data_IF_425511233743
#
_entry.id   IF_425511233743
#
_cell.length_a   1.000
_cell.length_b   1.000
_cell.length_c   1.000
_cell.angle_alpha   90.00
_cell.angle_beta   90.00
_cell.angle_gamma   90.00
#
_symmetry.space_group_name_H-M   'P 1'
#
loop_
_entity.id
_entity.type
_entity.pdbx_description
1 polymer ?
#
# COMPACT_ATOMS: atom_id res chain seq x y z
N UNK A 1 15.76 101.46 -7.65
CA UNK A 1 15.85 101.94 -6.24
C UNK A 1 14.22 101.10 -5.77
N UNK A 2 14.95 101.05 -4.54
CA UNK A 2 14.64 100.39 -2.77
C UNK A 2 13.54 99.68 -2.67
N UNK A 3 14.12 98.16 -2.87
CA UNK A 3 14.10 97.24 -1.12
C UNK A 3 12.77 96.78 -0.80
N UNK A 4 12.86 95.43 -0.28
CA UNK A 4 12.33 94.85 0.66
C UNK A 4 10.38 94.32 0.65
N UNK A 5 9.93 93.32 1.30
CA UNK A 5 10.36 92.18 2.15
C UNK A 5 9.73 91.05 2.18
N UNK A 6 9.70 89.66 2.51
CA UNK A 6 8.86 88.80 3.53
C UNK A 6 8.92 87.35 2.63
N UNK A 7 9.87 86.92 2.74
CA UNK A 7 10.72 85.92 4.10
C UNK A 7 9.80 84.71 3.81
N UNK A 8 10.14 83.26 3.31
CA UNK A 8 10.16 82.01 3.90
C UNK A 8 8.85 81.21 3.97
N UNK A 9 8.77 79.94 3.30
CA UNK A 9 8.89 78.40 3.62
C UNK A 9 8.68 77.80 3.06
N UNK A 10 9.79 76.66 2.41
CA UNK A 10 9.79 75.63 1.81
C UNK A 10 8.79 74.54 2.60
N UNK A 11 8.23 74.00 1.55
CA UNK A 11 7.84 72.54 2.01
C UNK A 11 7.51 71.56 1.15
N UNK A 12 8.03 70.75 0.77
CA UNK A 12 8.27 69.66 -0.33
C UNK A 12 6.61 68.90 -0.83
N UNK A 13 6.36 68.88 -2.26
CA UNK A 13 5.64 67.93 -2.33
C UNK A 13 5.67 66.42 -2.91
N UNK A 14 4.63 65.67 -1.74
CA UNK A 14 4.98 64.09 -1.80
C UNK A 14 3.70 63.72 -3.02
N UNK A 15 4.47 62.99 -3.62
CA UNK A 15 3.71 61.97 -4.60
C UNK A 15 3.62 61.02 -3.74
N UNK A 16 2.36 61.00 -3.81
CA UNK A 16 1.78 59.36 -3.25
C UNK A 16 1.36 59.20 -4.36
N UNK A 17 2.08 57.80 -4.89
CA UNK A 17 2.08 56.37 -5.97
C UNK A 17 0.57 55.78 -5.37
N UNK A 18 -0.21 55.73 -5.45
CA UNK A 18 -1.34 54.45 -5.20
C UNK A 18 -1.04 53.55 -6.08
N UNK A 19 -0.14 52.34 -5.57
CA UNK A 19 -0.05 51.19 -6.00
C UNK A 19 -1.17 50.57 -5.01
N UNK A 20 -2.72 50.14 -6.17
CA UNK A 20 -3.28 49.11 -6.37
C UNK A 20 -2.74 47.81 -6.14
N UNK A 21 -2.19 46.87 -5.22
CA UNK A 21 -2.20 45.81 -5.17
C UNK A 21 -3.36 44.79 -5.39
N UNK A 22 -3.69 44.34 -6.66
CA UNK A 22 -4.64 43.30 -6.49
C UNK A 22 -4.15 41.85 -6.19
N UNK A 23 -4.11 41.78 -4.66
CA UNK A 23 -4.08 40.50 -4.30
C UNK A 23 -5.09 39.84 -4.49
N UNK A 24 -4.81 38.37 -5.78
CA UNK A 24 -5.49 38.12 -6.10
C UNK A 24 -4.97 36.86 -4.95
N UNK A 25 -6.06 36.41 -4.42
CA UNK A 25 -6.32 35.17 -3.83
C UNK A 25 -6.03 34.02 -4.55
N UNK A 26 -5.01 33.26 -4.35
CA UNK A 26 -4.83 32.04 -5.28
C UNK A 26 -5.29 31.52 -4.00
N UNK A 27 -6.96 30.69 -3.69
CA UNK A 27 -7.04 29.63 -3.38
C UNK A 27 -6.47 28.31 -3.95
N UNK A 28 -5.40 28.20 -3.20
CA UNK A 28 -4.77 27.13 -4.11
C UNK A 28 -6.12 25.65 -3.09
N UNK A 29 -6.16 25.35 -3.64
CA UNK A 29 -7.60 24.18 -3.27
C UNK A 29 -6.55 22.97 -3.12
N UNK A 30 -5.96 23.04 -1.54
CA UNK A 30 -5.45 21.52 -1.37
C UNK A 30 -6.67 20.68 -1.81
N UNK A 31 -5.86 19.97 -3.32
CA UNK A 31 -6.36 18.99 -3.33
C UNK A 31 -6.18 17.67 -1.56
N UNK A 32 -7.08 17.34 -1.23
CA UNK A 32 -6.86 16.07 -0.14
C UNK A 32 -6.58 14.85 -1.03
N UNK A 33 -5.22 14.59 -0.38
CA UNK A 33 -4.93 13.14 -1.07
C UNK A 33 -5.88 11.96 -1.39
N UNK A 34 -5.62 11.44 -2.49
CA UNK A 34 -6.60 10.63 -2.71
C UNK A 34 -6.95 9.25 -2.11
N UNK A 35 -8.15 9.10 -1.78
CA UNK A 35 -8.28 7.99 -1.32
C UNK A 35 -9.61 7.15 -1.50
N UNK A 36 -9.43 5.52 -1.67
CA UNK A 36 -10.55 5.07 -2.25
C UNK A 36 -10.42 3.56 -1.28
N UNK A 37 -11.96 3.24 -0.89
CA UNK A 37 -11.52 1.70 -0.14
C UNK A 37 -13.00 1.17 -0.55
N UNK A 38 -13.00 0.73 -1.86
CA UNK A 38 -13.82 -0.41 -2.25
C UNK A 38 -13.62 -2.04 -2.32
N UNK A 39 -15.13 -2.14 -2.15
CA UNK A 39 -14.66 -4.06 -1.15
C UNK A 39 -15.08 -4.35 -2.44
N UNK A 40 -15.46 -4.33 -3.27
CA UNK A 40 -16.59 -5.08 -4.44
C UNK A 40 -16.87 -6.32 -3.97
N UNK A 41 -17.62 -5.87 -2.69
CA UNK A 41 -18.97 -7.00 -1.81
C UNK A 41 -20.13 -7.07 -2.09
N UNK A 42 -20.48 -5.60 -2.00
CA UNK A 42 -21.76 -5.20 -2.60
C UNK A 42 -22.65 -5.44 -3.77
N UNK A 43 -23.34 -5.55 -3.99
CA UNK A 43 -24.37 -5.30 -5.04
C UNK A 43 -24.44 -4.20 -6.27
N UNK A 44 -23.59 -3.00 -5.26
CA UNK A 44 -23.51 -2.19 -5.91
C UNK A 44 -21.96 -1.08 -5.75
N UNK A 45 -20.90 -0.52 -6.54
CA UNK A 45 -19.60 -0.01 -6.33
C UNK A 45 -20.34 1.55 -7.12
N UNK A 46 -20.73 2.62 -6.41
CA UNK A 46 -21.04 3.64 -6.44
C UNK A 46 -19.38 4.31 -7.39
N UNK A 47 -19.95 5.23 -8.40
CA UNK A 47 -19.28 5.85 -8.87
C UNK A 47 -17.91 5.17 -10.02
N UNK A 48 -17.91 3.67 -10.21
CA UNK A 48 -17.47 3.02 -10.98
C UNK A 48 -18.37 2.57 -12.24
N UNK A 49 -17.91 2.97 -13.60
CA UNK A 49 -18.14 2.64 -14.94
C UNK A 49 -17.81 1.26 -15.09
N UNK A 50 -19.03 0.77 -15.49
CA UNK A 50 -18.50 -0.90 -16.34
C UNK A 50 -18.79 -0.56 -17.27
N UNK A 51 -18.01 -1.35 -18.08
CA UNK A 51 -17.73 -1.47 -19.77
C UNK A 51 -17.85 -2.89 -20.15
N UNK A 52 -18.27 -3.26 -21.54
CA UNK A 52 -17.67 -4.58 -21.90
C UNK A 52 -18.69 -6.00 -20.81
N UNK A 53 -18.31 -6.72 -20.74
CA UNK A 53 -18.18 -8.06 -20.12
C UNK A 53 -18.24 -7.80 -18.32
N UNK A 54 -17.25 -6.07 -17.80
CA UNK A 54 -17.39 -6.21 -16.07
C UNK A 54 -18.35 -6.52 -15.29
N UNK A 55 -18.31 -6.80 -14.53
CA UNK A 55 -19.91 -6.76 -13.92
C UNK A 55 -19.63 -7.11 -11.83
N UNK A 56 -20.53 -7.25 -11.13
CA UNK A 56 -20.36 -7.39 -9.77
C UNK A 56 -21.16 -8.74 -9.97
N UNK A 57 -20.51 -9.82 -9.03
CA UNK A 57 -20.84 -11.36 -8.34
C UNK A 57 -22.15 -11.06 -7.73
N UNK A 58 -22.16 -9.59 -6.82
CA UNK A 58 -22.62 -9.79 -5.35
C UNK A 58 -24.65 -9.61 -5.71
N UNK A 59 -24.94 -10.58 -5.09
CA UNK A 59 -26.28 -11.02 -5.54
C UNK A 59 -26.84 -11.19 -6.97
N UNK A 60 -25.60 -11.79 -7.61
CA UNK A 60 -25.61 -12.96 -8.67
C UNK A 60 -25.00 -14.23 -8.38
N UNK A 61 -23.97 -14.32 -8.84
CA UNK A 61 -23.30 -15.35 -8.61
C UNK A 61 -22.48 -15.85 -7.04
N UNK A 62 -22.70 -14.70 -6.07
CA UNK A 62 -22.50 -15.04 -4.87
C UNK A 62 -23.49 -13.98 -4.28
N UNK A 63 -23.63 -14.57 -2.56
CA UNK A 63 -24.56 -13.49 -1.80
C UNK A 63 -23.85 -12.23 -2.08
N UNK A 64 -25.33 -11.69 -1.01
CA UNK A 64 -24.59 -10.20 -1.01
C UNK A 64 -23.37 -9.92 0.55
N UNK A 65 -22.58 -9.27 0.04
CA UNK A 65 -20.93 -9.20 1.10
C UNK A 65 -19.95 -9.81 1.02
N UNK A 66 -20.61 -11.35 0.08
CA UNK A 66 -19.23 -12.19 -0.53
C UNK A 66 -19.24 -11.88 -2.30
N UNK A 67 -19.43 -10.84 -2.60
CA UNK A 67 -18.80 -10.61 -4.14
C UNK A 67 -17.30 -10.04 -4.73
N UNK A 68 -17.58 -9.84 -5.66
CA UNK A 68 -15.86 -9.83 -6.18
C UNK A 68 -16.70 -8.85 -7.74
N UNK A 69 -15.51 -7.62 -8.08
CA UNK A 69 -15.79 -7.08 -9.13
C UNK A 69 -14.87 -8.50 -10.55
N UNK A 70 -16.08 -8.73 -11.56
CA UNK A 70 -15.64 -9.86 -12.50
C UNK A 70 -15.45 -9.37 -13.98
N UNK A 71 -14.55 -9.12 -13.84
CA UNK A 71 -13.69 -8.34 -15.60
C UNK A 71 -14.14 -8.63 -16.81
N UNK A 72 -14.46 -10.19 -16.88
CA UNK A 72 -14.67 -10.89 -17.63
C UNK A 72 -15.55 -12.19 -17.36
N UNK A 73 -15.88 -12.68 -18.34
CA UNK A 73 -17.09 -13.92 -18.11
C UNK A 73 -16.08 -14.90 -19.09
N UNK A 74 -15.87 -16.46 -18.83
CA UNK A 74 -15.50 -17.43 -19.69
C UNK A 74 -15.85 -17.38 -21.02
N UNK A 75 -16.68 -17.12 -21.51
CA UNK A 75 -16.85 -16.54 -23.02
C UNK A 75 -15.54 -16.21 -24.12
N UNK A 76 -15.21 -16.99 -25.08
CA UNK A 76 -13.91 -16.90 -25.77
C UNK A 76 -14.11 -15.09 -26.36
N UNK A 77 -13.01 -14.33 -26.34
CA UNK A 77 -12.98 -13.01 -26.40
C UNK A 77 -13.49 -11.98 -25.66
N UNK A 78 -14.14 -12.51 -24.41
CA UNK A 78 -15.07 -11.66 -23.90
C UNK A 78 -13.82 -11.07 -23.40
N UNK A 79 -14.35 -9.22 -23.04
CA UNK A 79 -13.37 -8.29 -22.45
C UNK A 79 -14.41 -7.56 -21.72
N UNK A 80 -13.53 -6.73 -20.66
CA UNK A 80 -14.44 -5.50 -19.97
C UNK A 80 -13.54 -4.85 -19.01
N UNK A 81 -13.70 -4.20 -18.31
CA UNK A 81 -13.22 -2.80 -17.73
C UNK A 81 -14.22 -1.95 -16.99
N UNK A 82 -13.83 -2.07 -15.47
CA UNK A 82 -14.35 -1.27 -14.31
C UNK A 82 -13.39 0.23 -14.24
N UNK A 83 -14.01 1.41 -14.27
CA UNK A 83 -13.27 2.38 -13.98
C UNK A 83 -13.83 3.62 -12.86
N UNK A 84 -13.22 3.65 -12.30
CA UNK A 84 -13.26 4.71 -10.82
C UNK A 84 -13.17 6.24 -11.58
N UNK A 85 -14.34 6.27 -12.08
CA UNK A 85 -15.29 7.47 -12.87
C UNK A 85 -14.80 8.77 -12.47
N UNK A 86 -14.35 9.18 -10.92
CA UNK A 86 -13.66 10.48 -10.34
C UNK A 86 -12.46 10.48 -10.63
N UNK A 87 -11.95 12.23 -11.10
CA UNK A 87 -10.98 11.71 -11.16
C UNK A 87 -10.12 12.65 -10.11
N UNK A 88 -8.95 12.13 -9.70
CA UNK A 88 -7.93 12.59 -8.66
C UNK A 88 -6.52 13.02 -9.01
N UNK A 89 -5.93 14.00 -8.32
CA UNK A 89 -4.52 14.27 -8.77
C UNK A 89 -3.84 13.68 -8.67
N UNK A 90 -2.94 13.45 -10.24
CA UNK A 90 -1.43 12.48 -10.55
C UNK A 90 -0.32 13.24 -9.60
N UNK A 91 -0.16 14.00 -9.06
CA UNK A 91 0.94 14.53 -8.30
C UNK A 91 1.14 13.79 -6.90
N UNK A 92 -0.04 13.20 -6.21
CA UNK A 92 0.20 13.14 -5.24
C UNK A 92 1.01 11.55 -4.82
N UNK A 93 1.14 10.66 -6.23
CA UNK A 93 1.25 9.34 -5.74
C UNK A 93 0.60 8.52 -5.42
N UNK A 94 0.62 7.09 -5.38
CA UNK A 94 -0.89 6.40 -4.96
C UNK A 94 -0.24 5.43 -4.41
N UNK A 95 -0.57 4.73 -3.83
CA UNK A 95 -0.28 2.98 -3.50
C UNK A 95 -1.60 2.08 -3.32
N UNK A 96 -2.06 1.44 -4.38
CA UNK A 96 -3.26 0.77 -4.52
C UNK A 96 -2.92 -1.11 -4.16
N UNK A 97 -3.70 -0.89 -2.94
CA UNK A 97 -3.73 -2.48 -2.68
C UNK A 97 -4.86 -3.45 -3.24
N UNK A 98 -4.88 -4.42 -3.85
CA UNK A 98 -6.23 -5.12 -3.64
C UNK A 98 -5.85 -7.05 -3.80
N UNK A 99 -6.96 -8.00 -3.88
CA UNK A 99 -7.07 -9.14 -4.07
C UNK A 99 -7.45 -9.04 -5.19
N UNK A 100 -6.67 -10.53 -6.07
CA UNK A 100 -7.16 -11.00 -7.09
C UNK A 100 -7.27 -12.40 -7.47
N UNK A 101 -8.06 -13.04 -8.09
CA UNK A 101 -8.35 -14.31 -8.48
C UNK A 101 -8.38 -14.66 -9.91
N UNK A 102 -8.36 -15.92 -10.42
CA UNK A 102 -8.08 -16.13 -11.79
C UNK A 102 -8.43 -17.92 -11.69
N UNK A 103 -9.68 -17.81 -12.45
CA UNK A 103 -9.97 -19.45 -11.82
C UNK A 103 -11.06 -19.56 -13.39
N UNK A 104 -11.59 -21.05 -13.68
CA UNK A 104 -12.75 -21.38 -14.31
C UNK A 104 -12.94 -21.83 -15.53
N UNK A 105 -11.60 -21.33 -16.02
CA UNK A 105 -11.39 -21.65 -17.63
C UNK A 105 -9.82 -22.20 -18.24
N UNK A 106 -9.23 -22.05 -18.98
CA UNK A 106 -8.12 -22.92 -19.15
C UNK A 106 -6.72 -22.16 -19.82
N UNK A 107 -6.62 -20.79 -18.46
CA UNK A 107 -5.72 -20.02 -18.43
C UNK A 107 -5.32 -19.08 -19.00
N UNK A 108 -6.18 -18.16 -19.50
CA UNK A 108 -5.65 -17.28 -19.97
C UNK A 108 -6.98 -15.71 -19.99
N UNK A 109 -6.89 -14.82 -20.56
CA UNK A 109 -5.62 -14.37 -21.07
C UNK A 109 -4.84 -13.22 -19.44
N UNK A 110 -5.29 -12.61 -19.16
CA UNK A 110 -5.42 -11.88 -17.79
C UNK A 110 -5.98 -10.61 -17.44
N UNK A 111 -5.42 -9.87 -16.81
CA UNK A 111 -6.04 -8.79 -16.60
C UNK A 111 -4.83 -7.59 -16.49
N UNK A 112 -5.71 -6.13 -16.07
CA UNK A 112 -4.97 -5.31 -16.25
C UNK A 112 -5.11 -4.32 -14.91
N UNK A 113 -4.53 -3.71 -13.86
CA UNK A 113 -4.42 -2.33 -13.16
C UNK A 113 -4.27 -1.65 -14.21
N UNK A 114 -4.84 -0.35 -14.52
CA UNK A 114 -4.38 1.00 -15.06
C UNK A 114 -4.73 2.69 -14.92
N UNK A 115 -4.24 3.27 -15.26
CA UNK A 115 -4.63 4.65 -15.14
C UNK A 115 -4.64 5.21 -16.46
N UNK A 116 -5.98 6.06 -16.77
CA UNK A 116 -6.13 7.26 -17.58
C UNK A 116 -5.94 8.43 -17.15
N UNK A 117 -5.58 9.68 -18.20
CA UNK A 117 -5.96 10.61 -17.74
C UNK A 117 -7.14 11.27 -17.35
N UNK A 118 -7.49 11.84 -16.22
CA UNK A 118 -8.69 11.89 -15.57
C UNK A 118 -9.94 12.94 -16.21
N UNK A 119 -9.31 13.85 -17.62
CA UNK A 119 -9.96 14.93 -18.16
C UNK A 119 -10.85 13.57 -19.53
N UNK A 120 -10.85 12.59 -19.40
CA UNK A 120 -11.21 11.71 -20.33
C UNK A 120 -12.76 11.44 -20.06
N UNK A 121 -13.42 12.01 -20.81
CA UNK A 121 -15.00 12.35 -20.63
C UNK A 121 -15.08 10.73 -21.05
N UNK A 122 -15.27 9.73 -22.29
CA UNK A 122 -15.15 8.68 -22.42
C UNK A 122 -14.65 7.66 -22.81
N UNK A 123 -13.77 7.07 -21.57
CA UNK A 123 -13.27 5.96 -21.28
C UNK A 123 -13.82 4.83 -22.19
N UNK A 124 -12.86 3.90 -23.08
CA UNK A 124 -12.75 3.22 -23.66
C UNK A 124 -12.57 1.68 -23.01
N UNK A 125 -13.05 0.69 -23.33
CA UNK A 125 -12.06 -0.68 -22.93
C UNK A 125 -11.11 -0.86 -23.84
N UNK A 126 -9.90 -1.29 -24.07
CA UNK A 126 -9.20 -2.03 -24.88
C UNK A 126 -9.08 -3.23 -25.68
N UNK A 127 -8.26 -3.74 -26.10
CA UNK A 127 -8.28 -4.70 -26.51
C UNK A 127 -8.05 -6.05 -26.14
N UNK A 128 -9.16 -6.77 -26.25
CA UNK A 128 -9.14 -8.28 -26.07
C UNK A 128 -8.20 -9.10 -26.02
N UNK A 129 -7.95 -10.60 -25.51
CA UNK A 129 -6.75 -11.53 -25.68
C UNK A 129 -5.43 -10.60 -25.18
N UNK A 130 -4.21 -10.40 -25.78
CA UNK A 130 -3.42 -10.08 -25.54
C UNK A 130 -3.15 -8.78 -25.57
N UNK A 131 -4.43 -7.84 -25.67
CA UNK A 131 -4.52 -6.25 -24.87
C UNK A 131 -4.64 -6.23 -23.19
N UNK A 132 -5.06 -7.51 -22.80
CA UNK A 132 -5.86 -7.48 -21.60
C UNK A 132 -6.96 -6.08 -21.53
N UNK A 133 -7.28 -5.82 -22.23
CA UNK A 133 -8.48 -4.93 -21.93
C UNK A 133 -7.94 -3.50 -21.76
N UNK A 134 -6.81 -3.19 -21.60
CA UNK A 134 -5.72 -1.90 -21.14
C UNK A 134 -4.88 -1.72 -22.59
N UNK A 135 -4.13 -2.28 -23.86
CA UNK A 135 -3.62 -2.03 -24.48
C UNK A 135 -4.23 -2.62 -26.06
N UNK A 136 -3.53 -2.06 -26.70
CA UNK A 136 -4.27 -2.54 -28.16
C UNK A 136 -3.61 -4.00 -28.46
N UNK A 137 -4.43 -4.38 -29.66
CA UNK A 137 -3.71 -5.79 -30.70
C UNK A 137 -4.03 -5.50 -32.10
N UNK A 138 -3.16 -5.25 -32.90
CA UNK A 138 -3.00 -5.58 -33.83
C UNK A 138 -3.69 -3.97 -34.61
N UNK A 139 -5.10 -4.32 -34.99
CA UNK A 139 -5.97 -2.81 -35.60
C UNK A 139 -7.34 -2.99 -34.65
N UNK A 140 -6.79 -3.52 -33.38
CA UNK A 140 -8.12 -3.36 -32.01
C UNK A 140 -7.62 -2.32 -31.38
N UNK A 141 -8.22 -1.11 -30.86
CA UNK A 141 -7.99 -0.20 -30.30
C UNK A 141 -7.70 -0.40 -28.60
N UNK A 142 -6.71 0.05 -28.18
CA UNK A 142 -6.53 0.19 -26.55
C UNK A 142 -7.53 1.05 -25.67
N UNK A 143 -7.33 1.36 -25.14
CA UNK A 143 -7.86 2.10 -23.74
C UNK A 143 -7.93 3.37 -24.42
N UNK A 144 -8.53 4.36 -24.22
CA UNK A 144 -8.71 5.98 -24.48
C UNK A 144 -8.03 6.75 -23.38
N UNK A 145 -7.08 7.86 -23.91
CA UNK A 145 -6.01 8.38 -23.28
C UNK A 145 -5.21 7.21 -21.83
N UNK A 146 -4.72 5.99 -22.58
CA UNK A 146 -3.66 5.30 -21.30
C UNK A 146 -2.39 6.25 -20.82
N UNK A 147 -2.49 6.09 -19.30
CA UNK A 147 -1.09 6.50 -18.98
C UNK A 147 -0.34 5.35 -18.78
N UNK A 148 -0.54 4.92 -17.63
CA UNK A 148 0.25 2.97 -17.40
C UNK A 148 -0.28 2.10 -17.29
N UNK A 149 -0.21 0.91 -17.81
CA UNK A 149 -0.85 -0.12 -17.40
C UNK A 149 0.09 -1.39 -16.93
N UNK A 150 -0.52 -2.14 -15.66
CA UNK A 150 0.01 -3.29 -15.48
C UNK A 150 -0.32 -4.48 -15.22
N UNK A 151 -0.41 -5.21 -16.34
CA UNK A 151 -0.64 -6.56 -16.86
C UNK A 151 -0.31 -7.90 -15.90
N UNK A 152 -1.11 -8.28 -15.59
CA UNK A 152 -1.07 -9.76 -14.87
C UNK A 152 -1.49 -11.03 -16.03
N UNK A 153 -0.70 -10.99 -16.77
CA UNK A 153 -0.52 -12.31 -18.07
C UNK A 153 -0.61 -13.48 -17.59
N UNK A 154 -1.32 -14.44 -17.92
CA UNK A 154 -1.32 -15.98 -17.89
C UNK A 154 -1.07 -16.56 -18.86
N UNK A 155 -1.16 -15.97 -20.13
CA UNK A 155 -0.79 -16.59 -21.84
C UNK A 155 0.40 -16.07 -21.95
N UNK A 156 0.92 -14.70 -21.76
CA UNK A 156 2.03 -14.29 -21.66
C UNK A 156 2.31 -13.26 -22.86
N UNK A 157 1.19 -12.91 -23.93
CA UNK A 157 1.37 -11.67 -25.01
C UNK A 157 1.24 -10.81 -24.88
N UNK A 158 0.79 -10.22 -23.40
CA UNK A 158 0.91 -8.40 -23.00
C UNK A 158 2.29 -8.50 -22.73
N UNK A 159 3.19 -9.06 -22.31
CA UNK A 159 3.80 -8.73 -22.45
C UNK A 159 5.47 -9.16 -23.21
N UNK A 160 4.66 -8.38 -25.15
CA UNK A 160 5.53 -8.84 -26.38
C UNK A 160 4.77 -7.90 -26.72
N UNK A 161 5.74 -6.88 -27.82
CA UNK A 161 5.15 -6.18 -28.89
C UNK A 161 4.04 -6.05 -29.70
N UNK A 162 3.31 -7.33 -29.35
CA UNK A 162 1.75 -7.77 -30.50
C UNK A 162 0.94 -6.50 -29.91
N UNK A 163 0.79 -7.36 -28.37
CA UNK A 163 0.23 -6.37 -27.65
C UNK A 163 0.40 -4.79 -27.26
N UNK A 164 0.97 -4.04 -28.48
CA UNK A 164 1.53 -2.81 -28.16
C UNK A 164 1.71 -2.26 -29.53
N UNK A 165 3.17 -1.73 -29.76
CA UNK A 165 3.24 -1.02 -30.69
C UNK A 165 3.68 -2.02 -32.25
N UNK A 166 3.35 -3.41 -31.93
CA UNK A 166 3.50 -3.63 -33.28
C UNK A 166 1.89 -4.35 -34.12
N UNK A 167 1.72 -3.94 -35.50
CA UNK A 167 -0.24 -4.25 -36.28
C UNK A 167 0.77 -5.48 -36.43
N UNK A 168 1.58 -6.41 -36.65
CA UNK A 168 1.41 -7.36 -37.35
C UNK A 168 1.65 -9.09 -36.37
N UNK A 169 1.03 -9.77 -36.92
CA UNK A 169 0.79 -11.56 -36.54
C UNK A 169 2.63 -11.53 -36.01
N UNK A 170 3.20 -11.36 -37.18
CA UNK A 170 4.77 -12.04 -37.34
C UNK A 170 5.47 -11.22 -35.98
N UNK A 171 5.21 -9.98 -34.81
CA UNK A 171 5.64 -9.85 -33.64
C UNK A 171 4.67 -10.71 -32.86
N UNK A 172 3.96 -11.53 -32.64
CA UNK A 172 3.84 -12.49 -31.74
C UNK A 172 5.27 -13.35 -31.38
N UNK A 173 5.96 -12.71 -30.74
CA UNK A 173 7.42 -13.66 -30.53
C UNK A 173 6.41 -15.00 -29.10
N UNK A 174 7.83 -15.86 -28.87
CA UNK A 174 6.71 -16.81 -27.94
C UNK A 174 6.58 -16.36 -26.51
N UNK A 175 5.26 -16.36 -26.23
CA UNK A 175 4.64 -15.70 -24.84
C UNK A 175 5.46 -16.05 -24.25
N UNK A 176 5.47 -15.20 -22.46
CA UNK A 176 6.33 -16.04 -21.53
C UNK A 176 4.69 -15.87 -20.70
N UNK A 177 4.49 -17.38 -20.25
CA UNK A 177 3.40 -17.34 -19.26
C UNK A 177 3.52 -16.94 -18.02
N UNK A 178 2.38 -16.64 -17.30
CA UNK A 178 2.66 -15.86 -15.70
C UNK A 178 3.64 -14.79 -15.60
N UNK A 179 3.06 -13.77 -16.02
CA UNK A 179 4.09 -12.69 -15.97
C UNK A 179 3.43 -11.52 -15.44
N UNK A 180 3.56 -10.46 -14.46
CA UNK A 180 3.63 -9.08 -14.25
C UNK A 180 3.96 -8.03 -15.84
N UNK A 181 3.88 -7.65 -16.37
CA UNK A 181 4.14 -6.24 -17.30
C UNK A 181 3.52 -4.89 -16.97
N UNK A 182 4.23 -3.83 -17.24
CA UNK A 182 4.07 -2.77 -17.56
C UNK A 182 4.54 -2.61 -18.88
N UNK A 183 3.42 -1.55 -19.18
CA UNK A 183 2.82 -0.29 -20.11
C UNK A 183 3.09 1.01 -19.98
N UNK A 184 3.21 1.63 -21.01
CA UNK A 184 3.44 3.14 -20.82
C UNK A 184 1.99 3.86 -21.61
N UNK A 185 2.17 4.74 -21.39
CA UNK A 185 1.11 6.12 -22.24
C UNK A 185 0.99 5.13 -23.67
N UNK A 186 -0.73 5.92 -24.18
CA UNK A 186 -1.01 5.00 -25.44
C UNK A 186 -2.28 5.62 -25.45
N UNK A 187 -2.77 5.91 -26.86
CA UNK A 187 -4.33 6.20 -27.43
C UNK A 187 -4.54 5.17 -28.52
N UNK A 188 -5.64 4.42 -27.84
CA UNK A 188 -6.12 3.52 -28.80
C UNK A 188 -5.58 2.82 -29.67
N UNK A 189 -4.67 3.96 -31.11
CA UNK A 189 -3.70 2.47 -31.91
C UNK A 189 -2.29 3.33 -31.72
N UNK A 190 -2.06 4.13 -30.77
CA UNK A 190 -0.58 4.97 -30.62
C UNK A 190 -0.28 4.80 -29.18
N UNK A 191 1.17 4.49 -29.15
CA UNK A 191 1.57 4.00 -27.91
C UNK A 191 1.08 3.21 -27.11
N UNK A 192 1.74 2.31 -26.29
CA UNK A 192 1.76 1.33 -25.42
C UNK A 192 3.31 0.43 -25.22
N UNK A 193 4.10 0.81 -25.08
CA UNK A 193 5.11 0.44 -25.06
C UNK A 193 5.80 -0.30 -24.02
N UNK A 194 6.04 -1.53 -24.14
CA UNK A 194 6.22 -2.32 -23.15
C UNK A 194 7.83 -1.45 -22.31
N UNK A 195 7.88 -1.69 -21.09
CA UNK A 195 8.97 -1.37 -20.24
C UNK A 195 9.39 -2.17 -19.20
N UNK A 196 8.64 -2.59 -18.61
CA UNK A 196 8.97 -4.48 -17.49
C UNK A 196 8.28 -5.77 -18.17
N UNK A 197 8.88 -6.72 -17.57
CA UNK A 197 7.74 -7.67 -17.62
C UNK A 197 8.51 -8.54 -16.65
N UNK A 198 8.09 -9.11 -15.75
CA UNK A 198 8.75 -10.26 -14.69
C UNK A 198 7.85 -11.51 -14.83
N UNK A 199 8.26 -12.67 -14.65
CA UNK A 199 8.00 -13.79 -14.20
C UNK A 199 7.39 -14.01 -12.93
N UNK A 200 5.91 -14.73 -12.80
CA UNK A 200 5.54 -15.04 -11.22
C UNK A 200 5.14 -16.17 -11.00
N UNK A 201 4.76 -17.28 -10.37
CA UNK A 201 4.89 -18.54 -10.09
C UNK A 201 3.01 -18.74 -10.69
N UNK A 202 2.81 -19.41 -11.40
CA UNK A 202 1.43 -19.35 -11.84
C UNK A 202 0.57 -19.95 -10.39
N UNK A 203 -1.05 -19.09 -10.91
CA UNK A 203 -2.06 -19.91 -10.35
C UNK A 203 -3.21 -19.89 -11.68
N UNK A 204 -3.39 -20.89 -11.57
CA UNK A 204 -4.78 -21.66 -12.08
C UNK A 204 -5.63 -22.71 -11.65
N UNK A 205 -6.38 -22.97 -10.21
CA UNK A 205 -7.07 -24.13 -10.30
C UNK A 205 -8.40 -23.69 -9.45
N UNK A 206 -8.48 -22.77 -8.48
CA UNK A 206 -9.36 -22.32 -7.71
C UNK A 206 -9.70 -21.02 -7.21
N UNK A 207 -10.68 -20.12 -7.50
CA UNK A 207 -11.01 -19.14 -6.79
C UNK A 207 -10.59 -18.53 -5.57
N UNK A 208 -10.13 -20.32 -4.81
CA UNK A 208 -9.67 -20.03 -3.41
C UNK A 208 -8.10 -19.85 -3.14
N UNK A 209 -7.53 -19.77 -4.78
CA UNK A 209 -5.72 -19.26 -4.53
C UNK A 209 -5.94 -17.90 -4.79
N UNK A 210 -6.48 -17.50 -4.43
CA UNK A 210 -6.82 -15.62 -4.30
C UNK A 210 -5.21 -14.84 -4.30
N UNK A 211 -5.00 -13.91 -4.83
CA UNK A 211 -3.56 -13.32 -4.33
C UNK A 211 -3.48 -11.78 -4.04
N UNK A 212 -2.64 -11.04 -3.47
CA UNK A 212 -2.63 -9.98 -3.10
C UNK A 212 -1.64 -9.10 -3.56
N UNK A 213 -1.81 -7.93 -4.43
CA UNK A 213 -1.06 -6.65 -4.92
C UNK A 213 -0.99 -5.40 -4.40
N UNK A 214 0.27 -5.36 -4.41
CA UNK A 214 0.42 -3.82 -4.29
C UNK A 214 1.15 -3.32 -5.25
N UNK A 215 0.68 -2.08 -5.66
CA UNK A 215 1.44 -0.83 -6.69
C UNK A 215 1.25 0.21 -5.86
N UNK A 216 2.70 0.74 -6.46
CA UNK A 216 3.00 2.09 -5.42
C UNK A 216 3.60 3.06 -6.80
N UNK A 217 3.14 4.38 -6.85
CA UNK A 217 3.26 5.52 -7.78
C UNK A 217 4.21 6.06 -6.76
N UNK A 218 5.17 6.83 -7.00
CA UNK A 218 5.72 8.05 -6.21
C UNK A 218 5.46 9.39 -6.57
N UNK A 219 5.02 10.26 -5.79
CA UNK A 219 4.78 11.51 -6.15
C UNK A 219 5.35 12.49 -7.66
N UNK A 220 4.98 13.18 -7.59
CA UNK A 220 5.56 14.19 -8.57
C UNK A 220 7.00 14.90 -8.16
N UNK A 221 7.90 15.27 -8.86
CA UNK A 221 7.99 15.47 -10.54
C UNK A 221 8.66 13.75 -11.10
N UNK A 222 9.17 12.91 -10.01
CA UNK A 222 9.66 11.72 -10.03
C UNK A 222 8.89 10.23 -9.97
N UNK A 223 8.05 10.09 -10.62
CA UNK A 223 6.94 8.81 -11.08
C UNK A 223 7.80 7.71 -11.10
N UNK A 224 7.73 7.02 -10.23
CA UNK A 224 8.14 5.48 -10.18
C UNK A 224 7.11 4.38 -9.58
N UNK A 225 7.53 3.50 -10.43
CA UNK A 225 6.49 2.17 -10.35
C UNK A 225 7.31 0.83 -9.55
N UNK A 226 7.02 0.98 -8.44
CA UNK A 226 7.07 -0.25 -7.53
C UNK A 226 5.65 -1.02 -7.83
N UNK A 227 6.08 -2.67 -7.93
CA UNK A 227 4.66 -4.00 -7.68
C UNK A 227 5.11 -4.75 -7.09
N UNK A 228 4.46 -5.22 -6.33
CA UNK A 228 4.75 -6.26 -5.38
C UNK A 228 3.25 -6.93 -5.37
N UNK A 229 3.92 -8.85 -4.93
CA UNK A 229 2.73 -9.52 -5.10
C UNK A 229 3.07 -10.40 -3.73
N UNK A 230 1.54 -10.93 -3.10
CA UNK A 230 1.69 -11.64 -2.14
C UNK A 230 0.52 -12.86 -2.49
N UNK A 231 1.63 -13.80 -2.85
CA UNK A 231 0.82 -15.19 -2.72
C UNK A 231 0.55 -16.05 -1.45
N UNK A 232 0.32 -15.50 -0.14
CA UNK A 232 0.65 -16.02 0.97
C UNK A 232 1.35 -16.12 2.17
N UNK A 233 2.08 -15.60 1.56
CA UNK A 233 3.61 -15.42 2.44
C UNK A 233 4.43 -13.80 2.56
N UNK A 234 3.31 -13.06 2.59
CA UNK A 234 4.17 -12.22 2.64
C UNK A 234 3.94 -11.59 0.88
N UNK A 235 4.46 -9.64 0.92
CA UNK A 235 4.45 -8.99 -0.14
C UNK A 235 5.77 -9.38 -0.38
N UNK A 236 6.12 -9.69 -2.24
CA UNK A 236 7.52 -9.89 -2.63
C UNK A 236 7.35 -8.69 -3.92
N UNK A 237 8.76 -7.87 -4.05
CA UNK A 237 8.80 -6.88 -4.92
C UNK A 237 8.88 -7.58 -6.33
N UNK A 238 8.04 -7.59 -7.23
CA UNK A 238 8.33 -8.26 -8.79
C UNK A 238 8.78 -6.63 -9.55
N UNK A 239 8.56 -5.66 -9.31
CA UNK A 239 9.16 -4.07 -9.90
C UNK A 239 9.65 -3.27 -8.84
N UNK A 240 10.83 -3.43 -8.06
CA UNK A 240 11.22 -2.42 -6.88
C UNK A 240 11.57 -1.03 -7.54
N UNK A 241 11.69 -0.17 -8.68
CA UNK A 241 11.62 0.65 -8.88
C UNK A 241 11.76 1.30 -10.40
N UNK A 242 10.68 1.46 -10.80
CA UNK A 242 10.73 1.53 -12.53
C UNK A 242 10.80 3.37 -13.01
N UNK A 243 11.40 4.05 -12.64
CA UNK A 243 11.24 5.57 -13.13
C UNK A 243 10.61 5.63 -14.27
N UNK A 244 9.22 5.88 -14.82
CA UNK A 244 8.29 5.90 -15.87
C UNK A 244 8.28 7.27 -16.44
N UNK A 245 8.66 8.84 -15.80
CA UNK A 245 8.21 9.70 -15.97
C UNK A 245 9.82 10.34 -16.72
N UNK A 246 10.96 9.17 -17.23
CA UNK A 246 12.00 9.51 -17.73
C UNK A 246 12.43 8.32 -18.87
N UNK A 247 11.12 7.84 -18.56
CA UNK A 247 11.33 7.19 -20.22
C UNK A 247 11.10 7.45 -21.37
N UNK A 248 11.62 7.37 -22.81
CA UNK A 248 11.50 8.17 -23.80
C UNK A 248 10.00 7.48 -24.55
N UNK A 249 9.25 8.26 -24.79
CA UNK A 249 7.82 7.81 -25.36
C UNK A 249 6.92 7.67 -24.49
N UNK A 250 6.97 7.73 -23.34
CA UNK A 250 5.94 8.18 -22.34
C UNK A 250 5.64 9.76 -21.84
N UNK A 251 4.13 9.80 -22.20
CA UNK A 251 3.16 11.26 -22.80
C UNK A 251 3.72 11.67 -20.72
N UNK A 252 3.37 13.01 -21.62
CA UNK A 252 3.30 14.08 -20.06
C UNK A 252 2.50 13.29 -18.99
N UNK A 253 2.91 13.79 -17.98
CA UNK A 253 1.63 13.61 -16.83
C UNK A 253 0.73 13.98 -16.73
N UNK A 254 -0.44 13.99 -16.97
CA UNK A 254 -1.83 14.24 -16.92
C UNK A 254 -2.22 15.00 -15.46
N UNK A 255 -2.81 16.15 -15.49
CA UNK A 255 -3.33 17.19 -14.29
C UNK A 255 -3.84 16.17 -13.36
N UNK A 256 -4.50 15.06 -13.79
CA UNK A 256 -4.94 14.09 -12.81
C UNK A 256 -5.54 13.22 -13.83
N UNK A 257 -5.74 11.87 -12.73
CA UNK A 257 -5.83 10.48 -13.55
C UNK A 257 -7.41 10.16 -13.06
N UNK A 258 -7.48 9.13 -14.03
CA UNK A 258 -8.80 8.12 -13.52
C UNK A 258 -8.39 6.59 -13.29
N UNK A 259 -8.53 5.71 -12.54
CA UNK A 259 -7.94 4.50 -12.39
C UNK A 259 -9.05 3.29 -12.76
N UNK A 260 -8.76 2.12 -13.25
CA UNK A 260 -9.59 1.31 -13.62
C UNK A 260 -8.71 -0.21 -13.59
N UNK A 261 -9.55 -1.57 -13.38
CA UNK A 261 -9.56 -2.66 -14.14
C UNK A 261 -10.12 -3.11 -15.29
N UNK A 262 -9.48 -3.58 -16.47
CA UNK A 262 -9.50 -4.42 -17.37
C UNK A 262 -9.16 -5.94 -17.20
N UNK A 263 -10.29 -7.18 -17.81
CA UNK A 263 -10.11 -7.75 -17.91
C UNK A 263 -10.36 -8.64 -19.02
N UNK A 264 -9.72 -10.17 -19.58
CA UNK A 264 -9.54 -10.45 -21.05
C UNK A 264 -9.65 -11.76 -21.50
N UNK A 265 -10.52 -12.34 -22.06
CA UNK A 265 -9.88 -13.70 -22.60
C UNK A 265 -9.91 -13.17 -24.68
N UNK A 266 -9.37 -14.74 -24.74
CA UNK A 266 -8.93 -14.64 -25.87
C UNK A 266 -9.70 -16.45 -26.76
N UNK A 267 -8.63 -17.42 -27.47
CA UNK A 267 -9.04 -18.45 -27.51
C UNK A 267 -9.09 -19.46 -26.57
N UNK A 268 -8.25 -18.89 -25.12
CA UNK A 268 -8.12 -19.23 -23.71
C UNK A 268 -8.84 -18.48 -23.19
N UNK A 269 -9.52 -19.01 -21.38
CA UNK A 269 -9.95 -17.88 -20.88
C UNK A 269 -10.02 -18.31 -19.29
N UNK A 270 -10.64 -17.53 -18.48
CA UNK A 270 -10.71 -17.36 -17.18
C UNK A 270 -11.71 -16.54 -16.51
N UNK A 271 -12.29 -16.51 -15.27
CA UNK A 271 -12.66 -15.35 -14.92
C UNK A 271 -11.60 -14.86 -13.92
N UNK A 272 -11.33 -13.38 -14.66
CA UNK A 272 -10.57 -12.57 -13.49
C UNK A 272 -11.19 -12.01 -12.59
N UNK A 273 -10.92 -11.78 -11.51
CA UNK A 273 -12.18 -11.01 -10.81
C UNK A 273 -11.33 -10.20 -9.45
N UNK A 274 -11.76 -9.09 -8.91
CA UNK A 274 -10.95 -8.34 -7.94
C UNK A 274 -12.02 -8.07 -7.24
N UNK A 275 -11.16 -7.68 -5.39
CA UNK A 275 -11.91 -7.22 -4.03
C UNK A 275 -11.03 -6.48 -3.91
N UNK A 276 -11.65 -5.85 -2.46
CA UNK A 276 -11.06 -5.53 -1.36
C UNK A 276 -9.91 -4.51 -1.93
N UNK A 277 -9.97 -3.18 -2.35
CA UNK A 277 -9.19 -2.39 -3.31
C UNK A 277 -9.19 -0.80 -2.23
N UNK A 278 -7.95 -1.06 -1.97
CA UNK A 278 -8.04 0.29 -1.20
C UNK A 278 -6.42 1.01 -1.77
N UNK A 279 -6.73 2.42 -1.97
CA UNK A 279 -6.12 2.90 -2.28
C UNK A 279 -5.34 4.27 -1.32
N UNK A 280 -4.50 4.80 -0.85
CA UNK A 280 -3.75 5.48 -0.32
C UNK A 280 -2.61 5.88 -0.30
N UNK A 281 -2.03 6.91 -0.14
CA UNK A 281 -0.95 7.57 -0.03
C UNK A 281 0.22 6.65 -0.83
N UNK A 282 0.90 7.86 -1.83
CA UNK A 282 1.77 8.43 -2.34
C UNK A 282 3.37 7.83 -1.69
N UNK A 283 3.65 8.19 -0.88
CA UNK A 283 4.80 8.42 0.12
C UNK A 283 4.60 6.74 0.75
N UNK A 284 5.85 6.72 0.95
CA UNK A 284 6.33 5.76 1.90
C UNK A 284 6.34 5.59 3.18
N UNK A 285 5.91 4.60 3.99
CA UNK A 285 5.90 4.68 5.08
C UNK A 285 6.85 3.56 5.83
N UNK A 286 7.62 3.54 7.57
CA UNK A 286 7.95 2.88 7.78
C UNK A 286 7.30 2.35 8.97
N UNK A 287 6.73 1.15 9.82
CA UNK A 287 6.48 1.25 11.15
C UNK A 287 7.35 0.09 11.37
N UNK A 288 7.65 0.35 13.24
CA UNK A 288 8.35 -0.22 14.51
C UNK A 288 7.47 -0.57 14.87
N UNK A 289 7.68 -1.77 15.86
CA UNK A 289 6.99 -1.87 17.40
C UNK A 289 7.94 -1.98 18.34
N UNK A 290 7.56 -1.53 19.64
CA UNK A 290 8.22 -1.43 20.63
C UNK A 290 6.68 -2.43 21.80
N UNK A 291 7.52 -3.29 22.57
CA UNK A 291 6.99 -3.88 24.01
C UNK A 291 7.47 -3.90 25.08
N UNK A 292 6.88 -3.09 25.61
CA UNK A 292 7.49 -2.80 27.19
C UNK A 292 6.55 -3.15 28.45
N UNK A 293 7.05 -3.53 29.15
CA UNK A 293 6.26 -4.34 30.84
C UNK A 293 6.58 -5.95 30.45
N UNK A 294 6.47 -6.36 31.50
CA UNK A 294 6.47 -7.98 32.11
C UNK A 294 4.97 -8.57 31.92
N UNK A 295 4.36 -9.35 30.58
CA UNK A 295 3.18 -9.95 30.44
C UNK A 295 2.72 -10.54 32.01
N UNK A 296 4.10 -11.00 32.00
CA UNK A 296 3.58 -12.30 33.60
C UNK A 296 2.97 -11.45 34.65
N UNK A 297 3.28 -10.11 34.70
CA UNK A 297 3.17 -8.91 35.99
C UNK A 297 2.46 -8.04 35.75
N UNK A 298 1.28 -8.13 34.46
CA UNK A 298 0.34 -6.79 34.24
C UNK A 298 0.50 -6.76 32.90
N UNK A 299 -0.71 -5.85 32.27
CA UNK A 299 -0.72 -5.51 31.00
C UNK A 299 0.88 -4.82 30.18
N UNK A 300 1.12 -5.37 29.00
CA UNK A 300 2.20 -4.98 28.53
C UNK A 300 1.42 -3.26 27.36
N UNK A 301 2.31 -2.85 26.71
CA UNK A 301 2.39 -1.46 26.24
C UNK A 301 2.90 -2.14 25.03
N UNK A 302 2.19 -2.02 24.42
CA UNK A 302 2.72 -1.97 22.68
C UNK A 302 3.10 -0.33 22.30
N UNK A 303 3.81 -0.13 21.76
CA UNK A 303 4.01 0.95 20.95
C UNK A 303 4.16 1.02 19.47
N UNK A 304 3.46 1.54 18.83
CA UNK A 304 4.07 1.04 17.31
C UNK A 304 4.44 3.09 16.66
N UNK A 305 6.06 2.93 16.14
CA UNK A 305 6.01 4.60 15.66
C UNK A 305 6.33 4.27 14.59
N UNK A 306 5.31 5.17 13.73
CA UNK A 306 5.21 5.56 11.66
C UNK A 306 6.34 6.65 11.67
N UNK A 307 6.95 6.34 10.56
CA UNK A 307 7.54 7.36 10.02
C UNK A 307 7.15 7.37 8.70
N UNK A 308 7.39 9.22 8.07
CA UNK A 308 7.94 10.21 9.11
C UNK A 308 6.72 10.57 9.99
N UNK A 309 6.86 11.23 11.16
CA UNK A 309 5.60 12.09 11.79
C UNK A 309 4.76 12.44 11.29
N UNK A 310 4.74 13.27 10.07
CA UNK A 310 3.68 13.92 9.48
C UNK A 310 2.37 12.78 9.17
N UNK A 311 2.79 10.95 9.32
CA UNK A 311 1.72 10.07 9.05
C UNK A 311 0.93 10.05 10.08
N UNK A 312 -0.44 10.85 9.60
CA UNK A 312 -1.54 10.42 10.09
C UNK A 312 -2.63 9.14 10.06
N UNK A 313 -3.63 8.86 10.24
CA UNK A 313 -4.35 7.68 10.33
C UNK A 313 -4.28 7.01 11.62
N UNK A 314 -4.18 5.15 11.47
CA UNK A 314 -4.53 4.83 12.70
C UNK A 314 -3.27 3.47 12.46
N UNK A 315 -3.46 2.63 13.43
CA UNK A 315 -2.18 1.77 13.37
C UNK A 315 -3.21 0.44 14.24
N UNK A 316 -3.06 -0.87 13.11
CA UNK A 316 -3.54 -1.84 14.02
C UNK A 316 -2.58 -2.66 14.73
N UNK A 317 -3.26 -3.55 16.11
CA UNK A 317 -2.35 -4.51 16.71
C UNK A 317 -2.27 -5.66 16.86
N UNK A 318 -1.85 -6.87 16.46
CA UNK A 318 -2.29 -8.10 16.63
C UNK A 318 -1.15 -8.77 17.06
N UNK A 319 -1.74 -9.92 17.67
CA UNK A 319 -1.17 -11.56 18.19
C UNK A 319 -1.28 -12.43 17.08
N UNK A 320 -0.72 -12.90 16.63
CA UNK A 320 -0.40 -13.79 15.34
C UNK A 320 -1.39 -13.22 14.17
N UNK A 321 -2.43 -13.94 14.21
CA UNK A 321 -3.71 -13.00 12.97
C UNK A 321 -5.14 -12.22 14.23
N UNK A 322 -4.77 -12.46 15.62
CA UNK A 322 -5.97 -11.66 16.30
C UNK A 322 -5.60 -10.40 16.36
N UNK A 323 -6.61 -9.56 15.82
CA UNK A 323 -6.47 -7.94 15.94
C UNK A 323 -6.80 -8.27 17.72
N UNK A 324 -5.86 -7.16 18.68
CA UNK A 324 -5.84 -6.92 19.77
C UNK A 324 -6.64 -5.25 19.99
N UNK A 325 -6.24 -4.39 18.94
CA UNK A 325 -6.66 -3.12 18.92
C UNK A 325 -6.37 -2.15 17.83
N UNK A 326 -7.14 -1.06 17.75
CA UNK A 326 -6.83 0.05 16.80
C UNK A 326 -6.40 1.08 17.64
N UNK A 327 -5.73 2.18 17.32
CA UNK A 327 -5.19 3.30 17.88
C UNK A 327 -5.12 4.17 16.11
N UNK A 328 -5.48 5.20 16.97
CA UNK A 328 -4.87 6.56 15.88
C UNK A 328 -3.79 7.04 16.61
N UNK A 329 -3.14 7.61 15.26
CA UNK A 329 -1.36 8.17 15.19
C UNK A 329 -2.00 8.81 15.62
N UNK A 330 -0.58 10.12 17.09
CA UNK A 330 -0.56 11.33 17.16
C UNK A 330 1.03 11.03 16.90
N UNK A 331 1.01 12.32 15.98
CA UNK A 331 2.93 12.66 16.13
C UNK A 331 3.62 11.34 15.08
N UNK A 332 3.35 10.52 14.48
CA UNK A 332 4.07 9.41 14.47
C UNK A 332 3.69 8.33 15.31
N UNK A 333 3.20 8.16 16.52
CA UNK A 333 2.91 7.22 17.58
C UNK A 333 1.82 6.91 17.43
N UNK A 334 1.36 5.64 18.05
CA UNK A 334 -0.05 4.93 18.27
C UNK A 334 0.66 4.05 19.57
N UNK A 335 -0.18 3.72 20.80
CA UNK A 335 -0.23 2.86 21.55
C UNK A 335 -1.41 2.41 22.10
N UNK A 336 -1.19 0.71 22.30
CA UNK A 336 -2.37 -0.19 23.44
C UNK A 336 -1.75 -0.69 24.05
N UNK A 337 -2.17 -0.90 25.28
CA UNK A 337 -2.25 -1.43 26.56
C UNK A 337 -2.97 -2.47 25.72
N UNK A 338 -2.65 -3.98 26.48
CA UNK A 338 -3.33 -5.01 26.23
C UNK A 338 -2.43 -6.61 27.29
N UNK A 339 -3.83 -7.14 28.28
CA UNK A 339 -2.61 -8.25 28.66
C UNK A 339 -2.92 -9.17 27.74
N UNK A 340 -1.95 -10.30 27.73
CA UNK A 340 -1.29 -11.38 27.36
C UNK A 340 -1.49 -12.83 28.17
N UNK A 341 -2.54 -13.72 27.66
CA UNK A 341 -1.94 -14.75 28.19
C UNK A 341 -1.12 -15.59 28.60
N UNK A 342 -1.04 -16.68 29.62
CA UNK A 342 0.35 -17.51 29.24
C UNK A 342 0.61 -18.52 28.25
N UNK A 343 1.74 -18.23 27.73
CA UNK A 343 2.14 -18.99 26.43
C UNK A 343 2.65 -18.34 25.27
N UNK A 344 3.13 -18.41 24.31
CA UNK A 344 3.91 -17.86 23.11
C UNK A 344 2.91 -17.07 22.52
N UNK A 345 3.13 -15.68 21.93
CA UNK A 345 2.60 -14.93 21.37
C UNK A 345 3.45 -13.84 20.16
N UNK A 346 3.13 -13.76 19.33
CA UNK A 346 3.90 -13.21 17.80
C UNK A 346 3.02 -12.20 17.45
N UNK A 347 3.69 -10.89 18.09
CA UNK A 347 3.22 -9.45 18.54
C UNK A 347 3.77 -8.62 17.07
N UNK A 348 2.58 -7.80 16.50
CA UNK A 348 3.46 -7.25 15.14
C UNK A 348 2.21 -5.89 15.37
N UNK A 349 2.70 -4.73 14.58
CA UNK A 349 2.00 -3.34 14.21
C UNK A 349 2.02 -2.87 13.12
N UNK A 350 0.69 -3.12 12.46
CA UNK A 350 -0.18 -2.31 11.16
C UNK A 350 -0.18 -1.10 10.99
N UNK A 351 0.64 -0.25 10.20
CA UNK A 351 0.29 1.42 9.62
C UNK A 351 -1.00 0.73 8.92
N UNK A 352 -2.05 1.30 8.78
CA UNK A 352 -2.82 1.67 7.72
C UNK A 352 -3.16 2.52 6.60
N UNK A 353 -2.08 3.28 6.54
CA UNK A 353 -1.37 4.46 5.52
C UNK A 353 -3.08 5.14 6.10
N UNK A 354 -2.76 6.46 5.11
CA UNK A 354 -3.49 7.52 5.20
C UNK A 354 -3.39 8.10 3.54
N UNK A 355 -4.03 8.91 3.47
CA UNK A 355 -4.28 9.88 2.24
C UNK A 355 -2.93 9.74 2.02
N UNK A 356 -2.04 10.02 2.21
CA UNK A 356 -0.69 11.17 2.11
C UNK A 356 0.56 10.11 2.02
N UNK A 357 0.34 8.74 3.06
CA UNK A 357 1.43 7.93 3.22
C UNK A 357 0.66 6.20 3.37
N UNK A 358 1.69 5.64 2.42
CA UNK A 358 1.04 4.12 2.18
C UNK A 358 0.98 3.43 3.56
N UNK A 359 0.40 2.01 3.45
CA UNK A 359 0.22 1.19 4.25
C UNK A 359 1.99 0.50 4.62
N UNK A 360 1.99 0.36 6.00
CA UNK A 360 3.33 -0.22 6.87
C UNK A 360 3.61 -1.00 7.49
N UNK A 361 3.58 -2.24 7.70
CA UNK A 361 3.98 -2.93 9.28
C UNK A 361 5.40 -3.20 9.57
N UNK A 362 5.05 -3.41 11.33
CA UNK A 362 6.62 -3.91 11.59
C UNK A 362 6.65 -5.41 11.48
N UNK A 363 8.41 -5.55 11.61
CA UNK A 363 8.63 -6.95 12.02
C UNK A 363 7.68 -7.45 13.06
N UNK A 364 7.75 -8.87 13.30
CA UNK A 364 7.41 -9.65 14.45
C UNK A 364 8.21 -9.67 15.83
N UNK A 365 7.34 -9.94 17.12
CA UNK A 365 8.37 -9.53 18.26
C UNK A 365 7.20 -10.58 19.07
N UNK A 366 8.42 -11.94 19.34
CA UNK A 366 7.79 -13.01 20.06
C UNK A 366 8.33 -12.53 21.74
N UNK A 367 6.99 -12.90 22.47
CA UNK A 367 6.98 -13.20 23.72
C UNK A 367 6.32 -14.28 24.39
N UNK A 368 6.99 -14.88 25.18
CA UNK A 368 6.68 -15.85 26.09
C UNK A 368 6.44 -15.52 26.79
N UNK A 369 5.34 -15.69 27.51
CA UNK A 369 4.40 -15.19 28.64
C UNK A 369 4.55 -16.46 29.82
N UNK A 370 5.13 -16.29 31.05
CA UNK A 370 5.40 -17.23 32.42
C UNK A 370 3.97 -17.44 32.90
N UNK A 371 3.32 -18.35 33.43
CA UNK A 371 2.03 -18.73 33.92
C UNK A 371 2.15 -17.79 35.48
N UNK A 372 3.29 -17.35 36.05
CA UNK A 372 3.13 -16.58 37.74
C UNK A 372 4.57 -14.88 36.91
N UNK A 373 4.06 -14.07 37.78
CA UNK A 373 4.50 -12.71 37.92
C UNK A 373 5.75 -13.37 38.56
N UNK A 374 7.28 -13.34 38.09
CA UNK A 374 8.37 -13.98 38.93
C UNK A 374 8.41 -12.78 40.60
N UNK A 375 8.70 -13.31 41.46
CA UNK A 375 8.93 -12.09 42.98
C UNK A 375 9.89 -11.57 42.45
N UNK A 376 10.63 -10.24 42.60
CA UNK A 376 11.63 -9.85 43.03
C UNK A 376 12.44 -11.14 43.98
N UNK A 377 13.23 -11.34 43.30
CA UNK A 377 14.50 -12.09 43.70
C UNK A 377 15.09 -11.33 45.03
N UNK A 378 14.31 -11.52 46.35
CA UNK A 378 14.78 -11.50 47.50
C UNK A 378 16.35 -11.14 47.71
N UNK A 379 16.56 -9.93 47.41
CA UNK A 379 18.14 -9.37 48.14
C UNK A 379 18.13 -9.90 49.54
N UNK A 380 18.97 -11.23 49.77
CA UNK A 380 18.90 -11.47 51.41
C UNK A 380 19.19 -10.54 52.07
N UNK A 381 18.22 -9.83 52.95
CA UNK A 381 19.09 -9.22 54.29
C UNK A 381 19.72 -9.51 54.86
N UNK A 382 21.05 -8.31 55.30
CA UNK A 382 22.18 -8.87 55.73
C UNK A 382 21.54 -9.60 57.13
N UNK A 383 20.77 -9.74 57.90
CA UNK A 383 20.33 -10.66 58.62
C UNK A 383 20.85 -11.85 58.40
N UNK A 384 20.55 -12.67 57.19
CA UNK A 384 20.48 -13.85 56.79
C UNK A 384 22.09 -14.25 57.03
N UNK A 385 22.77 -13.07 56.45
CA UNK A 385 24.45 -13.61 56.17
C UNK A 385 24.80 -13.13 58.11
N UNK A 386 24.71 -12.49 58.69
CA UNK A 386 24.82 -12.10 60.63
C UNK A 386 24.28 -13.50 60.94
N UNK A 387 23.14 -14.28 60.53
CA UNK A 387 22.74 -15.46 61.61
C UNK A 387 23.71 -16.87 61.04
N UNK A 388 24.13 -16.93 59.63
CA UNK A 388 25.25 -17.58 59.34
C UNK A 388 26.73 -17.61 59.95
N UNK A 389 26.73 -16.32 60.41
CA UNK A 389 28.37 -16.23 60.41
C UNK A 389 28.05 -16.15 62.32
N UNK A 390 27.00 -16.01 63.03
CA UNK A 390 27.12 -16.77 64.09
C UNK A 390 26.53 -17.83 64.81
N UNK A 391 26.31 -18.33 64.13
CA UNK A 391 26.52 -20.15 64.22
C UNK A 391 27.84 -20.65 63.90
N UNK A 392 28.71 -20.04 62.76
CA UNK A 392 29.86 -20.41 62.77
C UNK A 392 30.48 -20.32 64.34
N UNK A 393 31.09 -18.74 64.49
CA UNK A 393 31.15 -18.52 65.38
C UNK A 393 30.85 -19.29 66.67
N UNK A 394 29.82 -19.69 67.26
CA UNK A 394 29.35 -20.59 68.30
C UNK A 394 30.16 -22.09 68.51
N UNK A 395 29.98 -22.31 67.04
CA UNK A 395 30.94 -24.14 66.40
C UNK A 395 31.76 -23.64 66.71
N UNK A 396 32.85 -22.58 66.26
CA UNK A 396 34.06 -22.74 66.66
C UNK A 396 34.77 -22.50 68.19
N UNK A 397 33.47 -21.51 69.03
CA UNK A 397 34.29 -21.74 70.47
C UNK A 397 33.52 -22.75 71.27
N UNK A 398 32.85 -23.63 70.78
CA UNK A 398 32.52 -24.61 71.52
C UNK A 398 33.49 -25.60 71.16
N UNK A 399 34.47 -25.56 69.40
CA UNK A 399 35.32 -26.95 69.79
C UNK A 399 36.41 -26.32 70.77
N UNK A 400 37.09 -25.20 71.01
CA UNK A 400 38.08 -24.58 71.31
C UNK A 400 37.95 -24.62 72.48
N UNK A 401 36.71 -24.97 73.41
CA UNK A 401 36.52 -25.01 75.32
C UNK A 401 37.05 -26.13 75.59
N UNK A 402 36.98 -27.15 74.88
CA UNK A 402 36.96 -29.13 75.33
C UNK A 402 38.28 -29.19 76.04
N UNK A 403 39.67 -28.51 75.78
CA UNK A 403 40.78 -29.56 76.29
C UNK A 403 41.89 -28.32 77.19
N UNK A 404 41.20 -28.16 78.41
CA UNK A 404 42.15 -27.93 79.54
C UNK A 404 41.84 -29.51 80.49
N UNK A 405 42.61 -31.01 80.03
CA UNK A 405 43.05 -31.29 81.12
C UNK A 405 43.73 -30.77 82.41
N UNK A 406 43.49 -30.79 83.42
CA UNK A 406 44.49 -30.89 84.22
C UNK A 406 45.42 -31.44 84.90
N UNK A 407 46.64 -30.72 85.05
CA UNK A 407 47.78 -31.53 85.53
C UNK A 407 48.31 -30.74 87.08
N UNK A 408 47.95 -32.35 87.60
CA UNK A 408 48.90 -32.60 88.34
C UNK A 408 49.38 -33.79 88.84
#
# INVERSE_FOLDING_TARGET
MLINSGRWFDRARTHAVVTLACAAALQTTAWSAFSLNETFRNSTAPNWLFLGSATLTSGAADTVGAGWLRLNTTSFSAVGSAIYNTPFSSSDGLQATFTYATYGGTGADGFAFYLIDGSTASPTVGAKGSGLGYSREAAINGVTNGYLGIGFDEWGNFGTAFAGTCIQVACNPTAVHDTVAIRGSGNLLVGFDLYSKQTIASVAALRTQNRKVRITLTPAPTVAVTVELDSGSGFVKLVDSLVISSIAGQAAMPATFKLGFSGSAGALNNFHEIRDLVIGGGNTSTTTLTVNGDPACGPVQLTAAVSPPAAGGSVEFYDGTTLLGTRALSSGSASLSTDLSAGAHTLSAKYLGDSSYAISASGNITKDVATVCPSPVGIPTLTEWGMAALSLILAVAAFLGFNRKRVN
#
